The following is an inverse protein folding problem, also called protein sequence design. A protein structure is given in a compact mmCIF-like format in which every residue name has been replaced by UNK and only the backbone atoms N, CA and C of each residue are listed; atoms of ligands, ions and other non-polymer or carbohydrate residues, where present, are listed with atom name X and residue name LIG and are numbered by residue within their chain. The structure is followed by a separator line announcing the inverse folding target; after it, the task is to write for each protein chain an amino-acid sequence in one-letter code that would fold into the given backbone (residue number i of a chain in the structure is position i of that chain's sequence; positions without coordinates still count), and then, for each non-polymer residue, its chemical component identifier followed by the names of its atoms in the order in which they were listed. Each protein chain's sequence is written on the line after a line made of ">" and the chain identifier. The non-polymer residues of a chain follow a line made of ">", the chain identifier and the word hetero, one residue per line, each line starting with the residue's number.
data_IF_067720933284
#
_entry.id   IF_067720933284
#
_cell.length_a   1.000
_cell.length_b   1.000
_cell.length_c   1.000
_cell.angle_alpha   90.00
_cell.angle_beta   90.00
_cell.angle_gamma   90.00
#
_symmetry.space_group_name_H-M   'P 1'
#
loop_
_entity.id
_entity.type
_entity.pdbx_description
1 polymer ?
#
# COMPACT_ATOMS: atom_id res chain seq x y z
N UNK A 1 11.22 16.20 -14.25
CA UNK A 1 11.02 17.10 -12.47
C UNK A 1 9.94 16.08 -11.78
N UNK A 2 11.23 15.84 -10.97
CA UNK A 2 10.45 15.08 -9.84
C UNK A 2 9.49 16.08 -9.28
N UNK A 3 8.39 15.38 -8.66
CA UNK A 3 6.75 16.29 -7.94
C UNK A 3 7.24 16.23 -6.70
N UNK A 4 8.03 16.74 -6.11
CA UNK A 4 8.43 17.65 -4.86
C UNK A 4 7.10 18.13 -3.88
N UNK A 5 6.38 17.43 -2.86
CA UNK A 5 5.38 18.16 -2.28
C UNK A 5 5.54 19.67 -1.96
N UNK A 6 4.35 20.21 -2.44
CA UNK A 6 4.43 21.91 -1.81
C UNK A 6 3.53 21.84 -0.45
N UNK A 7 3.19 20.85 0.16
CA UNK A 7 2.73 21.41 1.52
C UNK A 7 3.51 21.33 2.67
N UNK A 8 3.36 21.95 3.49
CA UNK A 8 4.48 22.29 4.51
C UNK A 8 4.31 20.71 5.81
N UNK A 9 3.16 20.24 5.80
CA UNK A 9 2.52 19.05 6.75
C UNK A 9 3.06 18.13 5.96
N UNK A 10 3.73 17.78 4.62
CA UNK A 10 4.07 16.39 4.35
C UNK A 10 5.95 16.46 3.89
N UNK A 11 6.34 17.45 4.14
CA UNK A 11 7.85 17.74 3.88
C UNK A 11 8.19 17.93 5.75
N UNK A 12 7.55 17.72 6.60
CA UNK A 12 7.51 17.82 8.18
C UNK A 12 6.64 17.10 8.34
N UNK A 13 6.63 15.65 8.16
CA UNK A 13 5.44 14.88 8.94
C UNK A 13 5.55 14.72 10.17
N UNK A 14 4.42 14.93 11.36
CA UNK A 14 4.41 14.67 12.49
C UNK A 14 3.64 13.21 12.29
N UNK A 15 3.09 12.96 11.85
CA UNK A 15 2.44 11.33 11.11
C UNK A 15 3.56 10.24 11.34
N UNK A 16 2.72 9.20 11.44
CA UNK A 16 3.93 8.03 11.46
C UNK A 16 4.26 7.80 10.75
N UNK A 17 5.55 7.62 9.97
CA UNK A 17 5.62 6.81 8.86
C UNK A 17 5.54 7.85 7.42
N UNK A 18 5.19 9.16 7.55
CA UNK A 18 5.21 10.12 6.71
C UNK A 18 4.05 9.73 5.20
N UNK A 19 4.28 9.57 4.40
CA UNK A 19 3.37 9.31 3.07
C UNK A 19 2.70 7.58 3.34
N UNK A 20 3.59 6.79 3.66
CA UNK A 20 3.10 5.75 3.90
C UNK A 20 2.01 5.35 5.30
N UNK A 21 1.71 6.46 5.98
CA UNK A 21 0.37 6.82 6.72
C UNK A 21 -0.50 7.70 5.88
N UNK A 22 -0.36 8.32 5.26
CA UNK A 22 -0.74 9.68 4.88
C UNK A 22 -1.59 8.75 3.48
N UNK A 23 -1.17 8.21 2.73
CA UNK A 23 -1.68 7.25 1.71
C UNK A 23 -2.33 5.91 2.07
N UNK A 24 -1.41 5.31 2.84
CA UNK A 24 -1.79 3.57 3.47
C UNK A 24 -3.06 3.63 4.24
N UNK A 25 -3.43 4.65 4.88
CA UNK A 25 -4.65 4.12 5.00
C UNK A 25 -6.03 3.95 4.51
N UNK A 26 -5.69 4.70 2.95
CA UNK A 26 -6.87 4.12 2.46
C UNK A 26 -6.58 2.67 1.46
N UNK A 27 -5.68 2.00 1.69
CA UNK A 27 -5.02 1.06 0.66
C UNK A 27 -5.76 -0.06 2.08
N UNK A 28 -5.23 0.15 2.83
CA UNK A 28 -5.31 -0.86 4.34
C UNK A 28 -6.85 -0.71 4.43
N UNK A 29 -7.85 0.26 4.91
CA UNK A 29 -8.98 0.32 4.36
C UNK A 29 -9.91 -0.52 3.22
N UNK A 30 -8.97 -0.23 2.35
CA UNK A 30 -9.68 -0.99 1.16
C UNK A 30 -9.39 -2.69 1.33
N UNK A 31 -8.50 -2.99 1.78
CA UNK A 31 -7.99 -4.57 2.19
C UNK A 31 -8.87 -4.98 3.28
N UNK A 32 -9.53 -4.23 4.10
CA UNK A 32 -9.88 -4.86 5.34
C UNK A 32 -11.56 -4.42 4.84
N UNK A 33 -11.83 -4.10 3.98
CA UNK A 33 -13.69 -3.91 3.54
C UNK A 33 -13.55 -5.14 2.60
N UNK A 34 -12.64 -5.34 1.96
CA UNK A 34 -12.68 -6.76 0.61
C UNK A 34 -12.76 -8.60 1.78
N UNK A 35 -11.42 -8.08 2.50
CA UNK A 35 -10.81 -9.01 2.95
C UNK A 35 -10.87 -9.55 4.18
N UNK A 36 -11.74 -8.48 5.08
CA UNK A 36 -11.63 -8.63 6.14
C UNK A 36 -10.91 -8.36 7.37
N UNK A 37 -11.06 -8.86 8.89
CA UNK A 37 -10.13 -7.61 9.55
C UNK A 37 -8.31 -8.44 9.67
N UNK A 38 -7.39 -8.08 9.95
CA UNK A 38 -5.84 -8.29 9.92
C UNK A 38 -5.89 -8.59 11.25
N UNK A 39 -5.09 -9.95 11.28
CA UNK A 39 -4.26 -10.53 12.42
C UNK A 39 -2.90 -10.40 12.63
N UNK A 40 -2.25 -10.48 11.82
CA UNK A 40 -0.87 -9.96 12.22
C UNK A 40 -0.10 -9.01 11.01
N UNK A 41 0.86 -8.00 10.80
CA UNK A 41 1.69 -7.99 9.39
C UNK A 41 2.96 -8.04 10.15
N UNK A 42 3.71 -8.52 8.69
CA UNK A 42 5.38 -8.25 9.00
C UNK A 42 5.63 -7.31 8.18
N UNK A 43 6.33 -6.03 8.08
CA UNK A 43 6.94 -5.15 7.58
C UNK A 43 8.30 -4.95 7.26
N UNK A 44 9.01 -4.27 6.20
CA UNK A 44 10.20 -3.57 5.86
C UNK A 44 9.50 -2.01 5.17
N UNK A 45 10.93 -1.48 6.33
CA UNK A 45 10.32 0.33 5.46
C UNK A 45 11.63 0.69 4.91
N UNK A 46 11.67 1.85 4.12
CA UNK A 46 12.90 2.20 3.52
C UNK A 46 12.73 3.78 3.10
N UNK A 47 13.76 4.40 3.39
CA UNK A 47 13.47 6.17 2.62
C UNK A 47 14.80 6.13 1.61
N UNK A 48 14.30 5.84 0.32
CA UNK A 48 15.08 5.80 -0.78
C UNK A 48 15.18 6.95 -1.72
N UNK A 49 14.28 8.11 -1.42
CA UNK A 49 14.35 9.68 -1.48
C UNK A 49 14.79 10.46 -1.01
N UNK A 50 15.65 11.63 -1.33
CA UNK A 50 15.71 12.57 -0.68
C UNK A 50 15.01 13.94 -0.34
N UNK A 51 13.39 13.52 -1.16
CA UNK A 51 12.70 14.77 -1.41
C UNK A 51 11.46 14.62 -0.96
N UNK A 52 10.83 13.53 0.01
CA UNK A 52 10.25 13.14 0.57
C UNK A 52 10.52 12.75 2.23
N UNK A 53 10.22 13.36 3.26
CA UNK A 53 10.49 13.09 4.41
C UNK A 53 9.90 11.63 5.04
N UNK A 54 10.59 10.77 5.41
CA UNK A 54 10.40 9.81 6.02
C UNK A 54 10.35 8.72 5.00
N UNK A 55 10.38 7.62 5.67
CA UNK A 55 10.17 6.71 4.67
C UNK A 55 9.02 6.35 3.14
N UNK A 56 9.38 6.08 2.53
CA UNK A 56 8.43 6.23 0.98
C UNK A 56 8.36 4.96 0.76
N UNK A 57 8.74 3.97 1.43
CA UNK A 57 8.97 2.54 0.55
C UNK A 57 8.07 1.90 1.85
N UNK A 58 6.99 0.96 1.57
CA UNK A 58 7.06 -0.31 2.31
C UNK A 58 6.63 -1.44 1.45
N UNK A 59 7.07 -2.74 1.95
CA UNK A 59 6.79 -4.10 1.39
C UNK A 59 6.04 -4.75 2.55
N UNK A 60 5.09 -5.72 2.68
CA UNK A 60 4.36 -5.90 3.90
C UNK A 60 4.31 -7.76 3.58
N UNK A 61 3.78 -8.64 4.09
CA UNK A 61 3.51 -9.79 4.78
C UNK A 61 2.33 -9.55 5.32
N UNK A 62 0.97 -9.49 4.93
CA UNK A 62 -0.30 -9.77 5.83
C UNK A 62 -0.64 -10.83 6.06
N UNK A 63 -1.62 -11.20 7.47
CA UNK A 63 -2.69 -12.72 7.62
C UNK A 63 -3.51 -11.82 8.12
N UNK A 64 -4.72 -12.41 7.11
CA UNK A 64 -6.42 -12.21 7.88
C UNK A 64 -7.21 -13.07 8.95
N UNK A 65 -8.05 -12.85 9.58
CA UNK A 65 -8.57 -13.33 10.72
C UNK A 65 -9.43 -14.87 10.28
N UNK A 66 -9.61 -14.64 8.56
CA UNK A 66 -9.73 -15.45 7.67
C UNK A 66 -9.26 -16.33 7.30
N UNK A 67 -7.83 -16.45 7.60
CA UNK A 67 -6.54 -17.15 6.95
C UNK A 67 -6.14 -16.78 5.37
N UNK A 68 -6.86 -15.63 5.19
CA UNK A 68 -5.86 -15.02 3.75
C UNK A 68 -4.54 -14.67 4.01
N UNK A 69 -3.53 -14.97 2.94
CA UNK A 69 -2.34 -13.81 3.16
C UNK A 69 -2.43 -13.26 1.71
N UNK A 70 -1.90 -11.71 2.30
CA UNK A 70 -1.69 -10.81 1.26
C UNK A 70 0.05 -10.24 1.07
N UNK A 71 0.26 -9.60 -0.09
CA UNK A 71 1.25 -8.84 0.25
C UNK A 71 0.88 -7.43 -0.01
N UNK A 72 0.95 -6.70 0.61
CA UNK A 72 1.38 -5.40 0.05
C UNK A 72 2.37 -4.16 0.02
N UNK A 73 2.66 -3.96 -1.43
CA UNK A 73 3.98 -3.06 -1.09
C UNK A 73 3.60 -1.51 -2.17
N UNK A 74 4.33 -0.68 -1.79
CA UNK A 74 4.23 0.91 -2.30
C UNK A 74 5.46 1.35 -2.00
N UNK A 75 5.84 2.27 -3.35
CA UNK A 75 6.36 3.04 -3.04
C UNK A 75 5.84 4.61 -3.85
N UNK A 76 6.21 5.59 -2.77
CA UNK A 76 5.54 7.16 -3.31
C UNK A 76 7.44 7.68 -4.06
N UNK A 77 7.74 6.71 -4.36
CA UNK A 77 9.83 8.05 -4.85
C UNK A 77 9.87 7.42 -6.33
N UNK A 78 9.37 6.00 -6.99
CA UNK A 78 9.66 5.79 -7.94
C UNK A 78 8.39 5.23 -8.84
N UNK A 79 7.77 5.18 -10.16
CA UNK A 79 7.13 4.55 -11.13
C UNK A 79 6.74 3.29 -11.28
N UNK A 80 5.70 2.76 -10.70
CA UNK A 80 5.33 1.38 -10.50
C UNK A 80 3.72 1.19 -11.22
N UNK A 81 3.93 -0.23 -11.92
CA UNK A 81 2.74 -0.38 -12.24
C UNK A 81 1.92 -1.30 -11.07
N UNK A 82 0.43 -0.32 -11.02
CA UNK A 82 -0.74 -0.84 -9.70
C UNK A 82 -0.83 -1.93 -9.88
N UNK A 83 -0.66 -3.20 -9.61
CA UNK A 83 -1.63 -4.48 -9.46
C UNK A 83 -2.27 -4.55 -8.24
N UNK A 84 -3.79 -5.22 -8.18
CA UNK A 84 -4.16 -5.67 -7.34
C UNK A 84 -4.97 -6.93 -7.80
N UNK A 85 -4.22 -8.15 -7.26
CA UNK A 85 -5.02 -9.40 -7.35
C UNK A 85 -5.48 -10.10 -6.74
N UNK A 86 -6.67 -10.87 -6.34
CA UNK A 86 -7.21 -12.16 -5.44
C UNK A 86 -7.15 -13.18 -6.14
N UNK A 87 -6.06 -14.26 -5.01
CA UNK A 87 -6.38 -15.56 -5.98
C UNK A 87 -7.51 -16.36 -4.94
N UNK A 88 -8.39 -17.31 -5.76
CA UNK A 88 -9.54 -17.87 -4.84
C UNK A 88 -9.14 -19.36 -4.94
N UNK A 89 -9.73 -20.46 -4.26
CA UNK A 89 -9.33 -21.53 -5.14
C UNK A 89 -9.87 -22.03 -6.11
N UNK A 90 -10.73 -21.49 -7.25
CA UNK A 90 -11.17 -21.40 -8.42
C UNK A 90 -11.15 -20.84 -9.49
N UNK A 91 -11.32 -18.94 -8.36
CA UNK A 91 -11.51 -18.01 -9.42
C UNK A 91 -10.25 -17.37 -9.12
N UNK A 92 -9.81 -16.16 -9.80
CA UNK A 92 -8.63 -15.57 -9.55
C UNK A 92 -9.54 -13.80 -10.18
N UNK A 93 -9.52 -12.54 -9.28
CA UNK A 93 -9.86 -11.58 -9.49
C UNK A 93 -8.72 -10.39 -9.91
N UNK A 94 -8.83 -10.29 -10.80
CA UNK A 94 -7.47 -8.59 -11.26
C UNK A 94 -8.21 -7.52 -11.24
N UNK A 95 -8.23 -6.69 -9.95
CA UNK A 95 -8.77 -5.13 -10.00
C UNK A 95 -8.14 -3.79 -10.99
N UNK A 96 -8.54 -3.50 -11.96
CA UNK A 96 -7.91 -2.34 -13.03
C UNK A 96 -8.47 -1.48 -12.39
N UNK A 97 -8.21 -0.03 -13.28
CA UNK A 97 -8.51 1.19 -12.58
C UNK A 97 -9.77 1.57 -12.89
N UNK A 98 -10.46 0.63 -13.98
CA UNK A 98 -11.68 0.93 -14.82
C UNK A 98 -12.26 -0.20 -14.87
N UNK A 99 -12.03 -1.66 -14.55
CA UNK A 99 -12.67 -2.35 -14.70
C UNK A 99 -12.65 -3.69 -13.59
N UNK A 100 -12.94 -4.52 -13.66
CA UNK A 100 -12.26 -6.13 -12.23
C UNK A 100 -12.47 -7.15 -13.62
N UNK A 101 -11.37 -8.20 -13.79
CA UNK A 101 -11.50 -8.86 -14.81
C UNK A 101 -11.19 -10.61 -13.13
N UNK A 102 -12.36 -11.00 -13.83
CA UNK A 102 -12.66 -12.33 -13.40
C UNK A 102 -12.74 -13.50 -13.99
N UNK A 103 -11.63 -14.58 -14.15
CA UNK A 103 -11.48 -15.81 -14.48
C UNK A 103 -11.11 -16.58 -13.85
#
# INVERSE_FOLDING_TARGET
>A
MEKETTTYWRKKPQHIGGFLSDAGVHHVAAMRLILGDIDWVTAYTKDFSDYLAGPDFISTIVEFKNGVIGNYIASYSFNEEEQFEIYGKENTLKVLKNKILYN
#
